data_IF_241985846977
#
_entry.id   IF_241985846977
#
_cell.length_a   1.000
_cell.length_b   1.000
_cell.length_c   1.000
_cell.angle_alpha   90.00
_cell.angle_beta   90.00
_cell.angle_gamma   90.00
#
_symmetry.space_group_name_H-M   'P 1'
#
loop_
_entity.id
_entity.type
_entity.pdbx_description
1 polymer ?
#
# COMPACT_ATOMS: atom_id res chain seq x y z
N UNK A 1 2.93 -41.15 -12.16
CA UNK A 1 1.93 -40.11 -11.95
C UNK A 1 2.31 -39.53 -10.59
N UNK A 2 2.06 -40.27 -9.93
CA UNK A 2 2.66 -39.82 -7.81
C UNK A 2 3.89 -38.25 -7.86
N UNK A 3 4.84 -39.10 -9.04
CA UNK A 3 6.17 -37.91 -8.97
C UNK A 3 5.68 -36.66 -9.31
N UNK A 4 4.85 -36.54 -10.61
CA UNK A 4 4.26 -35.45 -11.14
C UNK A 4 3.45 -34.44 -9.97
N UNK A 5 2.67 -35.38 -9.27
CA UNK A 5 2.38 -34.47 -8.09
C UNK A 5 3.10 -33.93 -6.98
N UNK A 6 3.45 -34.69 -7.00
CA UNK A 6 4.77 -34.24 -5.77
C UNK A 6 5.74 -33.17 -6.39
N UNK A 7 6.02 -32.85 -7.27
CA UNK A 7 7.03 -32.25 -7.96
C UNK A 7 6.11 -30.66 -8.38
N UNK A 8 4.85 -31.32 -8.62
CA UNK A 8 4.10 -30.17 -8.90
C UNK A 8 3.80 -29.07 -7.20
N UNK A 9 3.48 -29.75 -6.39
CA UNK A 9 2.94 -29.09 -5.10
C UNK A 9 3.98 -28.34 -4.36
N UNK A 10 5.17 -29.25 -4.44
CA UNK A 10 6.44 -28.50 -4.15
C UNK A 10 6.35 -27.13 -5.07
N UNK A 11 6.83 -27.09 -5.99
CA UNK A 11 6.51 -25.55 -6.93
C UNK A 11 5.82 -24.93 -6.43
N UNK A 12 4.25 -25.72 -6.06
CA UNK A 12 3.44 -24.00 -6.07
C UNK A 12 3.69 -24.19 -4.57
N UNK A 13 4.29 -24.31 -3.58
CA UNK A 13 4.34 -24.17 -2.22
C UNK A 13 5.52 -23.26 -2.24
N UNK A 14 6.54 -23.46 -3.14
CA UNK A 14 7.60 -22.56 -3.09
C UNK A 14 7.25 -20.74 -3.93
N UNK A 15 6.16 -21.17 -4.34
CA UNK A 15 5.54 -19.66 -5.30
C UNK A 15 4.72 -19.67 -4.05
N UNK A 16 4.30 -19.79 -3.40
CA UNK A 16 3.15 -19.61 -1.87
C UNK A 16 3.92 -18.82 -0.98
N UNK A 17 5.38 -19.67 -0.77
CA UNK A 17 5.99 -18.27 0.18
C UNK A 17 6.85 -17.67 -0.83
N UNK A 18 6.76 -16.91 -1.94
CA UNK A 18 7.57 -16.14 -2.29
C UNK A 18 7.06 -15.15 -1.57
N UNK A 19 8.05 -13.92 -1.16
CA UNK A 19 8.04 -12.82 -0.35
C UNK A 19 6.95 -11.42 -0.94
N UNK A 20 6.44 -11.21 -0.48
CA UNK A 20 5.12 -10.02 -0.82
C UNK A 20 6.06 -9.21 -1.97
N UNK A 21 4.87 -9.45 -2.73
CA UNK A 21 5.13 -8.45 -4.38
C UNK A 21 5.40 -6.74 -3.80
N UNK A 22 4.64 -6.15 -3.28
CA UNK A 22 4.85 -4.82 -3.10
C UNK A 22 5.86 -4.54 -2.57
N UNK A 23 6.76 -5.57 -1.66
CA UNK A 23 8.20 -5.17 -1.66
C UNK A 23 8.91 -4.33 -2.38
N UNK A 24 8.62 -4.73 -3.92
CA UNK A 24 9.05 -4.51 -5.10
C UNK A 24 8.78 -4.17 -6.19
N UNK A 25 7.29 -3.94 -5.82
CA UNK A 25 6.39 -2.61 -7.18
C UNK A 25 6.50 -0.97 -6.53
N UNK A 26 7.78 -0.77 -7.48
CA UNK A 26 7.86 0.71 -7.96
C UNK A 26 6.91 0.80 -8.88
N UNK A 27 6.86 1.80 -9.34
CA UNK A 27 6.82 2.58 -10.84
C UNK A 27 6.18 4.19 -10.68
N UNK A 28 5.97 4.44 -11.68
CA UNK A 28 5.32 5.80 -11.98
C UNK A 28 4.14 6.31 -11.14
N UNK A 29 4.15 7.59 -10.74
CA UNK A 29 3.28 7.68 -9.23
C UNK A 29 1.68 7.55 -10.15
N UNK A 30 1.56 8.27 -11.79
CA UNK A 30 0.52 8.12 -11.93
C UNK A 30 -0.13 6.67 -12.44
N UNK A 31 1.20 5.97 -12.89
CA UNK A 31 0.12 4.69 -13.32
C UNK A 31 0.22 3.65 -11.97
N UNK A 32 0.43 3.99 -10.84
CA UNK A 32 0.06 3.40 -9.64
C UNK A 32 -1.41 3.98 -8.85
N UNK A 33 -1.06 4.89 -8.92
CA UNK A 33 -2.63 5.92 -8.71
C UNK A 33 -3.49 5.30 -9.49
N UNK A 34 -3.12 5.26 -10.66
CA UNK A 34 -4.78 4.62 -11.64
C UNK A 34 -4.76 3.48 -11.33
N UNK A 35 -4.00 2.67 -11.08
CA UNK A 35 -4.31 1.13 -10.78
C UNK A 35 -5.29 1.30 -9.28
N UNK A 36 -4.77 1.52 -8.28
CA UNK A 36 -5.28 2.05 -7.35
C UNK A 36 -6.63 1.98 -6.99
N UNK A 37 -7.29 3.11 -8.29
CA UNK A 37 -8.49 3.88 -8.23
C UNK A 37 -9.53 2.68 -8.98
N UNK A 38 -9.01 2.25 -10.36
CA UNK A 38 -9.40 1.67 -11.00
C UNK A 38 -9.69 0.03 -10.46
N UNK A 39 -8.28 -0.85 -9.84
CA UNK A 39 -8.60 -1.71 -9.37
C UNK A 39 -9.21 -2.25 -7.79
N UNK A 40 -9.00 -1.00 -7.32
CA UNK A 40 -9.10 -0.91 -5.49
C UNK A 40 -10.20 -0.22 -5.21
N UNK A 41 -11.00 0.68 -6.06
CA UNK A 41 -11.75 1.70 -5.92
C UNK A 41 -11.12 3.19 -4.74
N UNK A 42 -9.86 2.80 -4.84
CA UNK A 42 -9.14 3.49 -3.54
C UNK A 42 -9.11 4.77 -4.15
N UNK A 43 -9.06 5.69 -2.53
CA UNK A 43 -8.71 7.40 -3.22
C UNK A 43 -7.93 7.63 -2.02
N UNK A 44 -6.81 8.60 -2.48
CA UNK A 44 -5.72 9.46 -1.10
C UNK A 44 -7.13 9.73 0.20
N UNK A 45 -6.52 9.33 1.15
CA UNK A 45 -7.11 9.63 2.01
C UNK A 45 -6.21 10.43 3.46
N UNK A 46 -4.70 10.05 3.38
CA UNK A 46 -3.98 10.76 4.08
C UNK A 46 -2.52 10.87 3.62
N UNK A 47 -1.73 12.23 3.92
CA UNK A 47 -0.33 11.99 3.15
C UNK A 47 0.27 12.64 3.95
N UNK A 48 1.58 12.83 3.96
CA UNK A 48 2.64 13.66 4.36
C UNK A 48 3.90 13.89 3.98
N UNK A 49 4.69 15.01 4.05
CA UNK A 49 5.42 14.78 3.63
C UNK A 49 7.03 14.25 4.36
N UNK A 50 8.02 13.70 3.86
CA UNK A 50 9.15 12.80 4.57
C UNK A 50 9.92 13.58 4.00
N UNK A 51 11.37 13.61 5.01
CA UNK A 51 12.67 13.80 4.40
C UNK A 51 13.56 13.00 5.13
N UNK A 52 14.39 12.25 4.61
CA UNK A 52 14.71 11.40 5.04
C UNK A 52 16.81 11.59 4.55
N UNK A 53 17.81 11.79 5.32
CA UNK A 53 19.22 12.04 4.86
C UNK A 53 18.81 13.61 3.66
N UNK A 54 18.34 14.23 3.72
CA UNK A 54 17.98 15.71 3.08
C UNK A 54 17.27 15.09 1.65
N UNK A 55 16.62 14.22 1.47
CA UNK A 55 15.63 13.77 0.17
C UNK A 55 14.42 13.69 0.76
N UNK A 56 13.54 14.32 -0.05
CA UNK A 56 12.07 14.64 0.45
C UNK A 56 11.15 13.64 -0.44
N UNK A 57 10.45 13.06 0.37
CA UNK A 57 9.60 11.72 -0.10
C UNK A 57 8.00 12.22 0.02
N UNK A 58 7.03 11.77 -0.14
CA UNK A 58 5.38 12.40 0.11
C UNK A 58 5.18 10.68 0.50
N UNK A 59 4.88 10.66 1.36
CA UNK A 59 3.85 9.41 2.11
C UNK A 59 2.29 9.38 1.49
N UNK A 60 1.60 8.40 1.53
CA UNK A 60 0.65 8.49 0.94
C UNK A 60 -0.73 7.16 1.41
N UNK A 61 -1.74 7.84 1.87
CA UNK A 61 -2.33 6.50 2.27
C UNK A 61 -3.78 6.51 1.56
N UNK A 62 -3.81 5.44 0.77
CA UNK A 62 -5.12 4.97 -0.35
C UNK A 62 -5.84 3.98 0.27
N UNK A 63 -7.33 4.43 0.44
CA UNK A 63 -8.33 3.53 0.78
C UNK A 63 -9.45 3.36 0.59
N UNK A 64 -10.27 2.28 0.73
CA UNK A 64 -11.28 2.45 0.01
C UNK A 64 -12.62 1.73 0.67
N UNK A 65 -13.58 2.28 0.93
CA UNK A 65 -14.61 2.12 2.07
C UNK A 65 -15.06 0.98 1.30
N UNK A 66 -15.37 1.06 -0.50
CA UNK A 66 -16.12 -0.49 -0.33
C UNK A 66 -15.63 -1.57 -0.30
N UNK A 67 -14.26 -1.59 -0.44
CA UNK A 67 -13.56 -2.70 -0.68
C UNK A 67 -12.36 -2.94 0.78
N UNK A 68 -12.68 -1.85 1.39
CA UNK A 68 -11.64 -2.03 2.72
C UNK A 68 -10.64 -1.92 2.76
N UNK A 69 -9.51 -2.08 1.94
CA UNK A 69 -8.22 -2.49 1.26
C UNK A 69 -7.86 -0.49 1.79
N UNK A 70 -6.34 -0.81 1.51
CA UNK A 70 -5.56 0.19 1.65
C UNK A 70 -4.26 0.06 1.32
N UNK A 71 -4.12 1.06 0.89
CA UNK A 71 -2.06 1.09 0.14
C UNK A 71 -1.22 2.15 0.44
N UNK A 72 0.04 1.66 1.10
CA UNK A 72 0.79 2.84 1.67
C UNK A 72 1.83 3.03 0.69
N UNK A 73 1.76 4.08 -0.39
CA UNK A 73 2.71 4.46 -0.95
C UNK A 73 3.82 5.74 -0.72
N UNK A 74 5.25 5.61 -0.98
CA UNK A 74 6.17 6.37 -0.67
C UNK A 74 6.62 6.99 -2.10
N UNK A 75 6.24 8.58 -2.37
CA UNK A 75 6.87 8.62 -3.78
C UNK A 75 8.29 9.55 -3.66
N UNK A 76 8.96 9.43 -4.71
CA UNK A 76 10.48 10.35 -4.49
C UNK A 76 10.60 11.17 -5.05
N UNK A 77 11.51 11.91 -5.14
CA UNK A 77 11.15 13.48 -5.64
C UNK A 77 11.58 13.02 -7.36
N UNK A 78 11.78 12.35 -7.45
CA UNK A 78 12.02 11.67 -8.85
C UNK A 78 10.73 11.31 -9.82
N UNK A 79 9.42 10.96 -9.09
CA UNK A 79 8.10 10.93 -9.35
C UNK A 79 7.94 9.40 -9.32
N UNK A 80 9.06 8.66 -8.77
CA UNK A 80 8.34 7.25 -8.28
C UNK A 80 7.94 6.70 -7.26
N UNK A 81 7.04 6.20 -7.49
CA UNK A 81 5.96 5.48 -6.12
C UNK A 81 6.49 3.98 -5.86
N UNK A 82 5.93 3.93 -4.60
CA UNK A 82 6.96 2.74 -3.98
C UNK A 82 5.98 2.18 -3.36
N UNK A 83 5.35 1.06 -3.36
CA UNK A 83 4.03 0.67 -2.40
C UNK A 83 5.12 -0.12 -1.11
N UNK A 84 4.59 0.51 0.26
CA UNK A 84 5.83 -0.06 0.96
C UNK A 84 4.44 -0.98 2.69
N UNK A 85 3.24 -0.66 1.80
CA UNK A 85 2.16 -1.54 2.82
C UNK A 85 1.23 -1.68 2.37
N UNK A 86 0.38 -2.79 2.23
CA UNK A 86 -1.13 -2.49 1.91
C UNK A 86 -1.70 -3.85 2.64
N UNK A 87 -2.63 -3.59 2.92
CA UNK A 87 -3.95 -4.28 3.64
C UNK A 87 -5.48 -3.82 3.38
N UNK A 88 -5.94 -4.98 4.40
CA UNK A 88 -7.24 -4.91 4.66
C UNK A 88 -8.17 -4.34 5.63
N UNK A 89 -9.45 -4.16 6.16
CA UNK A 89 -9.91 -3.31 6.68
C UNK A 89 -9.56 -2.28 7.56
N UNK A 90 -9.17 -1.42 6.53
CA UNK A 90 -8.83 -0.04 6.87
C UNK A 90 -10.03 0.34 7.84
N UNK A 91 -9.35 1.14 8.74
CA UNK A 91 -10.42 2.23 9.54
C UNK A 91 -9.40 3.53 9.96
N UNK A 92 -10.32 4.52 10.35
CA UNK A 92 -9.80 6.14 10.90
C UNK A 92 -10.31 6.06 12.32
N UNK A 93 -9.89 6.50 12.98
CA UNK A 93 -9.78 7.23 14.19
C UNK A 93 -10.78 8.00 14.01
N UNK A 94 -11.59 8.24 14.87
CA UNK A 94 -12.67 9.18 15.01
C UNK A 94 -11.95 10.17 16.22
N UNK A 95 -11.98 11.64 15.41
CA UNK A 95 -11.33 12.49 16.64
C UNK A 95 -12.18 12.68 17.94
N UNK A 96 -11.38 12.90 18.65
CA UNK A 96 -12.31 13.32 19.76
C UNK A 96 -12.82 14.64 19.55
N UNK A 97 -14.23 15.09 19.87
CA UNK A 97 -14.27 16.40 19.80
C UNK A 97 -14.00 17.23 20.70
N UNK A 98 -13.86 16.65 22.27
CA UNK A 98 -13.63 17.17 23.34
C UNK A 98 -12.51 17.76 23.41
N UNK A 99 -11.20 16.88 22.74
CA UNK A 99 -10.36 17.50 22.33
C UNK A 99 -9.63 18.57 21.95
N UNK A 100 -10.07 18.81 20.51
CA UNK A 100 -9.74 19.97 20.12
C UNK A 100 -10.41 20.85 20.62
N UNK A 101 -11.61 21.10 21.47
CA UNK A 101 -11.81 22.40 22.07
C UNK A 101 -10.68 23.18 23.16
N UNK A 102 -9.98 22.15 23.44
CA UNK A 102 -8.85 22.41 24.39
C UNK A 102 -7.61 22.63 23.59
N UNK A 103 -7.78 22.24 22.65
CA UNK A 103 -5.96 22.15 21.79
C UNK A 103 -5.61 23.81 21.50
N UNK A 104 -6.57 24.18 21.39
CA UNK A 104 -6.00 25.82 20.83
C UNK A 104 -5.28 26.63 21.97
#
# INVERSE_FOLDING_TARGET
MFKRLLGFALAFGMAATAPPAFAASCGMRDTMVEALANKYSETLTVGGLQKVNGAQSVMEIWSSSETGTYTVLLTHANGTSCIIAAGTDFFQAVPKAAVEGTSS
#
